data_IF_600222441478
#
_entry.id   IF_600222441478
#
_cell.length_a   1.000
_cell.length_b   1.000
_cell.length_c   1.000
_cell.angle_alpha   90.00
_cell.angle_beta   90.00
_cell.angle_gamma   90.00
#
_symmetry.space_group_name_H-M   'P 1'
#
loop_
_entity.id
_entity.type
_entity.pdbx_description
1 polymer ?
#
# COMPACT_ATOMS: atom_id res chain seq x y z
N UNK A 1 21.12 -1.69 9.57
CA UNK A 1 20.60 -1.92 7.84
C UNK A 1 18.56 -2.28 8.12
N UNK A 2 18.44 -2.54 9.16
CA UNK A 2 16.79 -2.67 9.48
C UNK A 2 15.97 -1.79 8.86
N UNK A 3 16.23 -0.61 8.71
CA UNK A 3 15.20 0.52 8.47
C UNK A 3 14.89 0.31 6.67
N UNK A 4 16.08 0.07 5.77
CA UNK A 4 16.10 0.11 4.66
C UNK A 4 15.11 -1.41 4.29
N UNK A 5 15.43 -2.70 4.92
CA UNK A 5 14.69 -3.66 4.24
C UNK A 5 13.05 -3.34 4.35
N UNK A 6 12.72 -2.83 6.02
CA UNK A 6 11.38 -2.44 5.98
C UNK A 6 10.75 -1.52 5.18
N UNK A 7 11.57 -0.85 4.57
CA UNK A 7 11.05 0.70 3.77
C UNK A 7 10.67 -0.36 2.23
N UNK A 8 11.99 -1.17 2.05
CA UNK A 8 11.90 -2.12 0.54
C UNK A 8 10.64 -3.03 0.55
N UNK A 9 10.51 -3.67 1.90
CA UNK A 9 9.03 -4.39 2.02
C UNK A 9 8.15 -4.09 2.18
N UNK A 10 7.59 -2.68 2.48
CA UNK A 10 6.47 -2.04 2.49
C UNK A 10 5.76 -1.23 0.42
N UNK A 11 7.43 -0.60 0.04
CA UNK A 11 7.32 -0.86 -1.21
C UNK A 11 6.58 -1.84 -2.23
N UNK A 12 7.58 -3.04 -2.11
CA UNK A 12 6.97 -4.15 -2.29
C UNK A 12 5.50 -4.44 -2.39
N UNK A 13 4.93 -4.30 -1.35
CA UNK A 13 3.49 -4.43 -0.75
C UNK A 13 2.72 -3.79 -1.77
N UNK A 14 3.21 -2.22 -1.46
CA UNK A 14 2.14 -1.30 -2.54
C UNK A 14 2.36 -1.25 -4.06
N UNK A 15 3.72 -1.79 -4.47
CA UNK A 15 4.03 -2.26 -6.10
C UNK A 15 2.98 -3.75 -6.04
N UNK A 16 2.78 -4.32 -5.58
CA UNK A 16 1.92 -6.34 -5.24
C UNK A 16 0.43 -5.59 -5.70
N UNK A 17 0.46 -4.63 -4.49
CA UNK A 17 -1.46 -4.34 -4.40
C UNK A 17 -1.85 -3.16 -5.88
N UNK A 18 -0.98 -2.13 -6.04
CA UNK A 18 -0.84 -1.23 -7.03
C UNK A 18 -0.90 -2.00 -8.25
N UNK A 19 -0.56 -3.26 -8.64
CA UNK A 19 -0.58 -3.97 -9.77
C UNK A 19 -1.37 -4.74 -9.82
N UNK A 20 -2.52 -5.23 -8.79
CA UNK A 20 -3.23 -6.34 -8.65
C UNK A 20 -4.81 -5.60 -8.93
N UNK A 21 -4.41 -4.34 -8.03
CA UNK A 21 -5.85 -3.35 -8.38
C UNK A 21 -5.55 -2.87 -9.78
N UNK A 22 -4.88 -2.51 -10.81
CA UNK A 22 -5.11 -2.23 -12.06
C UNK A 22 -5.43 -3.55 -12.66
N UNK A 23 -4.95 -4.60 -12.52
CA UNK A 23 -4.83 -5.89 -13.25
C UNK A 23 -6.74 -6.25 -13.00
N UNK A 24 -6.82 -5.98 -12.04
CA UNK A 24 -8.44 -6.60 -11.35
C UNK A 24 -9.69 -5.76 -11.99
N UNK A 25 -9.20 -3.98 -12.11
CA UNK A 25 -10.37 -3.47 -13.02
C UNK A 25 -9.74 -3.43 -14.45
N UNK A 26 -8.79 -3.62 -14.95
CA UNK A 26 -8.77 -3.75 -16.16
C UNK A 26 -9.38 -5.19 -16.62
N UNK A 27 -9.33 -6.37 -15.97
CA UNK A 27 -10.17 -7.65 -16.40
C UNK A 27 -11.31 -7.48 -16.28
N UNK A 28 -12.05 -6.23 -15.64
CA UNK A 28 -13.38 -6.08 -15.23
C UNK A 28 -13.83 -4.80 -16.75
N UNK A 29 -12.72 -4.64 -17.11
CA UNK A 29 -13.64 -3.13 -18.40
C UNK A 29 -14.11 -1.82 -17.52
N UNK A 30 -13.06 -1.39 -16.33
CA UNK A 30 -13.99 -0.96 -15.59
C UNK A 30 -12.39 0.30 -15.88
N UNK A 31 -12.74 1.76 -16.40
CA UNK A 31 -11.50 2.69 -16.23
C UNK A 31 -11.17 2.83 -15.37
N UNK A 32 -9.90 3.49 -15.46
CA UNK A 32 -8.96 4.33 -14.42
C UNK A 32 -8.57 5.82 -14.89
N UNK A 33 -8.29 6.68 -13.79
CA UNK A 33 -7.73 8.38 -14.15
C UNK A 33 -9.07 8.76 -14.36
N UNK A 34 -9.32 9.83 -15.45
CA UNK A 34 -10.29 10.80 -15.26
C UNK A 34 -11.66 10.53 -15.53
N UNK A 35 -12.15 9.68 -16.43
CA UNK A 35 -13.39 8.86 -16.67
C UNK A 35 -14.28 9.42 -15.29
N UNK A 36 -15.70 9.39 -15.68
CA UNK A 36 -16.40 9.32 -14.41
C UNK A 36 -16.61 8.28 -13.57
N UNK A 37 -16.73 7.09 -14.39
CA UNK A 37 -16.93 6.30 -13.23
C UNK A 37 -15.24 5.88 -12.99
N UNK A 38 -14.16 6.30 -12.89
CA UNK A 38 -13.29 5.89 -12.45
C UNK A 38 -12.73 6.30 -10.56
N UNK A 39 -13.75 7.02 -9.87
CA UNK A 39 -13.95 7.47 -8.50
C UNK A 39 -13.39 5.97 -8.02
N UNK A 40 -13.89 5.01 -8.22
CA UNK A 40 -13.80 3.96 -6.86
C UNK A 40 -12.11 3.37 -7.60
N UNK A 41 -11.94 2.89 -8.77
CA UNK A 41 -10.33 2.27 -8.78
C UNK A 41 -9.23 3.42 -8.16
N UNK A 42 -9.41 4.60 -8.55
CA UNK A 42 -8.41 5.59 -8.36
C UNK A 42 -8.66 5.83 -6.75
N UNK A 43 -9.61 5.74 -5.95
CA UNK A 43 -9.92 6.20 -4.31
C UNK A 43 -9.23 4.40 -4.02
N UNK A 44 -9.11 3.71 -4.94
CA UNK A 44 -7.96 2.29 -4.03
C UNK A 44 -7.30 2.40 -4.38
N UNK A 45 -7.04 2.16 -5.56
CA UNK A 45 -5.21 3.18 -5.81
C UNK A 45 -4.39 3.83 -4.45
N UNK A 46 -4.95 4.66 -4.20
CA UNK A 46 -4.65 5.45 -3.48
C UNK A 46 -4.59 5.24 -1.83
N UNK A 47 -5.76 4.84 -1.70
CA UNK A 47 -6.02 3.93 -0.32
C UNK A 47 -5.30 2.64 0.11
N UNK A 48 -5.34 1.82 -0.45
CA UNK A 48 -4.84 0.82 0.07
C UNK A 48 -3.17 0.86 -0.04
N UNK A 49 -2.29 1.31 -0.86
CA UNK A 49 -1.30 1.29 -0.49
C UNK A 49 -0.87 2.15 0.40
N UNK A 50 -1.72 3.26 1.07
CA UNK A 50 -1.30 4.42 2.06
C UNK A 50 -1.41 3.70 3.08
N UNK A 51 -2.76 3.13 3.27
CA UNK A 51 -3.01 2.19 4.65
C UNK A 51 -1.75 0.78 5.09
N UNK A 52 -1.38 0.02 4.03
CA UNK A 52 -0.40 -0.28 4.49
C UNK A 52 0.69 0.44 4.49
N UNK A 53 1.52 1.66 4.29
CA UNK A 53 2.66 2.52 4.58
C UNK A 53 2.42 2.54 5.93
N UNK A 54 1.29 3.09 6.39
CA UNK A 54 0.89 3.67 7.90
C UNK A 54 0.66 1.76 8.69
N UNK A 55 0.35 1.17 7.72
CA UNK A 55 0.20 -0.24 9.05
C UNK A 55 1.90 -0.70 9.35
N UNK A 56 2.84 -0.58 8.09
CA UNK A 56 3.93 -1.19 8.54
C UNK A 56 4.55 -0.04 9.34
N UNK A 57 4.71 0.82 9.16
CA UNK A 57 5.15 2.08 9.92
C UNK A 57 4.70 1.83 11.15
N UNK A 58 3.34 1.97 11.56
CA UNK A 58 2.72 1.82 12.92
C UNK A 58 3.29 0.33 13.75
N UNK A 59 3.50 -0.20 13.02
CA UNK A 59 3.92 -1.89 13.69
C UNK A 59 5.59 -1.68 13.71
N UNK A 60 6.71 -0.51 12.95
CA UNK A 60 7.46 -0.39 13.45
C UNK A 60 7.94 0.15 14.51
N UNK A 61 7.09 1.03 14.61
CA UNK A 61 7.00 1.95 15.90
C UNK A 61 6.77 1.37 17.28
N UNK A 62 5.69 0.75 17.08
CA UNK A 62 5.70 -0.40 18.40
C UNK A 62 6.94 -1.63 18.80
N UNK A 63 7.58 -1.98 18.06
CA UNK A 63 8.43 -3.09 17.45
C UNK A 63 9.90 -2.52 18.37
N UNK A 64 9.59 -1.19 17.82
CA UNK A 64 11.20 -0.09 18.35
C UNK A 64 10.93 0.35 20.18
N UNK A 65 9.40 0.56 20.92
CA UNK A 65 9.03 0.48 22.17
C UNK A 65 9.45 -0.75 22.79
N UNK A 66 9.02 -1.68 22.44
CA UNK A 66 9.21 -2.96 22.97
C UNK A 66 10.70 -3.73 23.34
N UNK A 67 11.03 -3.25 22.21
CA UNK A 67 13.19 -3.24 22.15
C UNK A 67 13.73 -2.17 23.72
N UNK A 68 13.21 -0.95 23.83
CA UNK A 68 13.54 0.18 24.28
C UNK A 68 13.23 -0.63 25.81
N UNK A 69 12.18 -1.39 25.98
CA UNK A 69 11.75 -1.19 27.57
C UNK A 69 11.99 -2.66 27.72
N UNK A 70 13.05 -3.75 27.02
CA UNK A 70 13.44 -5.41 27.25
C UNK A 70 14.84 -5.11 27.33
#
# INVERSE_FOLDING_TARGET
MKNKTKLIVANLFALVAVVGILTLFRSAGIEIGSASGAMVPNVLLLLIPQAGFIYFYWKSFSNENRKAIA
#
